data_IF_126205374178
#
_entry.id   IF_126205374178
#
_cell.length_a   1.000
_cell.length_b   1.000
_cell.length_c   1.000
_cell.angle_alpha   90.00
_cell.angle_beta   90.00
_cell.angle_gamma   90.00
#
_symmetry.space_group_name_H-M   'P 1'
#
loop_
_entity.id
_entity.type
_entity.pdbx_description
1 polymer ?
#
# COMPACT_ATOMS: atom_id res chain seq x y z
N UNK A 1 25.49 -10.65 1.86
CA UNK A 1 24.81 -9.04 1.35
C UNK A 1 25.54 -9.06 0.68
N UNK A 2 25.16 -8.72 -0.59
CA UNK A 2 25.82 -8.52 -2.52
C UNK A 2 26.03 -7.28 -2.14
N UNK A 3 26.61 -6.48 -3.55
CA UNK A 3 26.89 -5.05 -3.36
C UNK A 3 25.64 -4.71 -4.14
N UNK A 4 24.51 -5.17 -4.35
CA UNK A 4 23.24 -5.06 -5.18
C UNK A 4 22.34 -4.82 -3.73
N UNK A 5 22.59 -5.85 -2.78
CA UNK A 5 21.87 -5.50 -1.65
C UNK A 5 22.16 -4.33 -0.75
N UNK A 6 23.25 -3.88 -0.82
CA UNK A 6 23.72 -2.89 -0.26
C UNK A 6 23.05 -1.64 -0.79
N UNK A 7 23.45 -1.60 -2.09
CA UNK A 7 22.77 -0.52 -2.79
C UNK A 7 21.30 -0.37 -3.17
N UNK A 8 20.60 -1.68 -3.23
CA UNK A 8 18.85 -1.38 -3.13
C UNK A 8 19.27 -0.68 -1.18
N UNK A 9 19.73 -1.37 -0.27
CA UNK A 9 19.31 -0.51 0.94
C UNK A 9 19.42 0.89 1.08
N UNK A 10 20.54 1.46 0.37
CA UNK A 10 20.69 2.93 0.19
C UNK A 10 19.27 3.73 -0.49
N UNK A 11 19.09 3.08 -1.28
CA UNK A 11 17.69 3.29 -2.30
C UNK A 11 16.55 3.69 -0.94
N UNK A 12 16.57 2.60 -0.68
CA UNK A 12 15.34 2.86 0.94
C UNK A 12 15.89 3.86 1.90
N UNK A 13 16.85 4.21 2.07
CA UNK A 13 17.39 4.81 3.03
C UNK A 13 16.70 6.33 2.98
N UNK A 14 17.33 6.48 1.57
CA UNK A 14 17.32 7.75 -0.08
C UNK A 14 16.41 7.84 -0.64
N UNK A 15 14.86 7.85 -0.59
CA UNK A 15 13.95 7.43 -1.38
C UNK A 15 14.01 8.80 -2.52
N UNK A 16 14.25 9.67 -1.83
CA UNK A 16 13.90 11.12 -2.73
C UNK A 16 15.39 11.61 -3.65
N UNK A 17 16.80 10.40 -3.50
CA UNK A 17 17.70 10.44 -4.44
C UNK A 17 17.86 9.86 -5.06
N UNK A 18 18.38 10.68 -6.49
CA UNK A 18 18.62 9.83 -7.64
C UNK A 18 20.21 8.59 -7.97
N UNK A 19 21.32 9.74 -7.60
CA UNK A 19 22.55 8.67 -7.16
C UNK A 19 22.51 7.36 -6.74
N UNK A 20 21.95 7.29 -5.67
CA UNK A 20 21.86 5.66 -5.32
C UNK A 20 20.76 4.62 -6.49
N UNK A 21 19.79 5.05 -6.93
CA UNK A 21 19.45 4.22 -7.82
C UNK A 21 19.78 4.33 -8.92
N UNK A 22 20.92 5.50 -9.60
CA UNK A 22 21.55 5.36 -10.86
C UNK A 22 22.67 4.07 -10.42
N UNK A 23 23.47 4.20 -9.75
CA UNK A 23 24.19 3.43 -8.67
C UNK A 23 23.77 1.95 -9.14
N UNK A 24 22.96 1.52 -8.49
CA UNK A 24 21.75 0.39 -8.52
C UNK A 24 21.21 -0.43 -9.95
N UNK A 25 20.80 1.09 -10.45
CA UNK A 25 21.06 0.69 -11.77
C UNK A 25 21.79 0.03 -12.61
N UNK A 26 22.98 0.39 -12.90
CA UNK A 26 24.40 0.20 -13.51
C UNK A 26 24.86 -1.18 -12.74
N UNK A 27 24.97 -1.29 -11.18
CA UNK A 27 25.13 -2.91 -10.62
C UNK A 27 23.83 -3.80 -11.46
N UNK A 28 22.78 -3.09 -11.61
CA UNK A 28 22.27 -4.42 -12.29
C UNK A 28 22.33 -4.73 -13.74
N UNK A 29 22.41 -3.69 -14.75
CA UNK A 29 23.34 -3.91 -15.63
C UNK A 29 24.45 -4.68 -15.78
N UNK A 30 25.34 -4.96 -14.95
CA UNK A 30 26.41 -5.56 -14.93
C UNK A 30 26.40 -7.04 -14.49
N UNK A 31 25.02 -7.10 -14.03
CA UNK A 31 24.23 -8.89 -13.24
C UNK A 31 23.82 -8.92 -14.83
N UNK A 32 23.60 -8.18 -15.55
CA UNK A 32 23.01 -8.76 -16.47
C UNK A 32 21.45 -8.58 -16.93
N UNK A 33 20.77 -7.27 -15.36
CA UNK A 33 19.20 -7.12 -15.56
C UNK A 33 19.08 -5.73 -16.60
N UNK A 34 19.65 -5.93 -18.09
CA UNK A 34 19.71 -4.76 -18.61
C UNK A 34 18.50 -3.84 -18.95
N UNK A 35 17.03 -4.41 -18.72
CA UNK A 35 15.87 -3.81 -19.13
C UNK A 35 15.33 -3.56 -17.79
N UNK A 36 15.85 -3.60 -16.88
CA UNK A 36 15.54 -3.00 -15.17
C UNK A 36 16.14 -1.90 -14.64
N UNK A 37 17.68 -2.29 -15.37
CA UNK A 37 18.57 -1.16 -15.52
C UNK A 37 17.79 0.03 -16.45
N UNK A 38 17.76 -0.10 -17.88
CA UNK A 38 17.02 0.74 -18.47
C UNK A 38 15.99 1.81 -18.04
N UNK A 39 14.61 0.48 -17.18
CA UNK A 39 13.83 1.15 -16.96
C UNK A 39 14.04 2.28 -15.58
N UNK A 40 15.07 1.97 -14.64
CA UNK A 40 15.00 3.17 -13.94
C UNK A 40 15.70 4.11 -14.53
N UNK A 41 16.76 4.04 -14.98
CA UNK A 41 17.06 5.22 -15.72
C UNK A 41 16.61 6.18 -16.82
N UNK A 42 15.25 5.58 -17.39
CA UNK A 42 14.58 6.09 -18.25
C UNK A 42 13.90 6.71 -16.93
N UNK A 43 13.08 6.62 -16.03
CA UNK A 43 12.06 7.21 -15.18
C UNK A 43 12.71 8.33 -14.53
N UNK A 44 14.12 8.21 -14.40
CA UNK A 44 14.82 9.57 -14.02
C UNK A 44 14.94 10.54 -15.08
N UNK A 45 15.16 9.71 -15.79
CA UNK A 45 15.28 10.75 -17.54
C UNK A 45 14.13 12.27 -17.56
N UNK A 46 14.55 13.20 -18.12
CA UNK A 46 13.42 14.27 -18.94
C UNK A 46 12.26 13.41 -19.54
N UNK A 47 11.89 12.50 -20.10
CA UNK A 47 10.84 11.94 -19.98
C UNK A 47 10.55 10.59 -19.51
N UNK A 48 9.96 10.36 -18.26
CA UNK A 48 9.88 9.27 -17.47
C UNK A 48 8.26 8.59 -18.09
N UNK A 49 7.30 9.34 -18.98
CA UNK A 49 6.55 8.41 -19.46
C UNK A 49 6.48 8.09 -21.04
N UNK A 50 7.87 8.04 -21.50
CA UNK A 50 7.94 7.83 -22.48
C UNK A 50 7.46 6.18 -23.12
N UNK A 51 7.09 5.70 -24.52
CA UNK A 51 6.68 4.97 -24.50
C UNK A 51 7.41 3.66 -24.12
N UNK A 52 8.91 3.44 -24.14
CA UNK A 52 9.89 2.87 -23.91
C UNK A 52 9.48 1.93 -22.14
N UNK A 53 9.24 3.28 -21.56
CA UNK A 53 9.26 3.04 -20.26
C UNK A 53 7.82 1.86 -19.94
N UNK A 54 6.28 2.51 -20.61
CA UNK A 54 5.33 1.54 -20.66
C UNK A 54 5.60 0.25 -21.21
N UNK A 55 5.94 0.32 -22.10
CA UNK A 55 6.86 -1.53 -22.64
C UNK A 55 7.44 -2.15 -22.18
N UNK A 56 8.18 -1.80 -21.41
CA UNK A 56 9.35 -2.28 -20.36
C UNK A 56 8.33 -2.74 -18.78
N UNK A 57 7.73 -1.93 -18.40
CA UNK A 57 6.31 -2.20 -17.15
C UNK A 57 5.47 -2.98 -17.66
N UNK A 58 4.85 -2.93 -18.60
CA UNK A 58 3.87 -4.13 -19.57
C UNK A 58 4.84 -5.71 -19.31
N UNK A 59 5.83 -5.24 -19.75
CA UNK A 59 6.77 -6.79 -20.18
C UNK A 59 6.86 -7.43 -18.68
N UNK A 60 7.58 -6.65 -18.06
CA UNK A 60 8.16 -6.53 -17.09
C UNK A 60 7.97 -6.46 -15.64
N UNK A 61 6.58 -5.99 -15.35
CA UNK A 61 5.89 -5.75 -13.71
C UNK A 61 6.02 -6.61 -13.34
N UNK A 62 5.31 -8.02 -13.76
CA UNK A 62 5.27 -9.12 -12.64
C UNK A 62 6.35 -9.93 -11.92
N UNK A 63 7.63 -9.44 -12.74
CA UNK A 63 9.20 -9.62 -13.07
C UNK A 63 9.81 -8.63 -11.39
N UNK A 64 8.88 -7.42 -11.50
CA UNK A 64 10.01 -6.07 -11.09
C UNK A 64 9.56 -6.01 -9.80
N UNK A 65 7.77 -6.03 -9.69
CA UNK A 65 6.97 -5.37 -8.21
C UNK A 65 6.02 -6.13 -8.02
N UNK A 66 5.45 -6.80 -7.96
CA UNK A 66 5.07 -8.17 -7.79
C UNK A 66 5.31 -10.06 -7.95
N UNK A 67 5.81 -10.42 -6.46
CA UNK A 67 6.08 -11.75 -6.73
C UNK A 67 4.91 -12.90 -7.20
N UNK A 68 4.85 -14.16 -7.46
CA UNK A 68 4.09 -14.84 -7.95
C UNK A 68 2.21 -14.56 -7.59
N UNK A 69 1.58 -14.79 -8.86
CA UNK A 69 0.67 -14.23 -9.12
C UNK A 69 -0.78 -14.38 -7.80
N UNK A 70 -1.67 -13.93 -8.43
CA UNK A 70 -3.18 -14.37 -8.45
C UNK A 70 -3.44 -13.52 -9.72
N UNK A 71 -3.33 -13.56 -10.83
CA UNK A 71 -4.02 -12.23 -12.16
C UNK A 71 -4.76 -13.61 -13.01
N UNK A 72 -5.10 -15.09 -12.93
CA UNK A 72 -5.66 -16.11 -13.52
C UNK A 72 -7.20 -15.60 -13.76
N UNK A 73 -7.35 -14.34 -14.49
CA UNK A 73 -8.89 -14.39 -15.38
C UNK A 73 -9.49 -12.46 -15.18
N UNK A 74 -9.07 -12.30 -16.52
CA UNK A 74 -9.67 -11.12 -16.61
C UNK A 74 -9.49 -10.96 -18.23
N UNK A 75 -10.37 -11.50 -19.43
CA UNK A 75 -10.12 -11.47 -20.42
C UNK A 75 -11.21 -9.93 -20.77
N UNK A 76 -10.38 -9.60 -21.81
CA UNK A 76 -10.94 -7.93 -22.60
C UNK A 76 -11.19 -6.69 -21.08
N UNK A 77 -9.91 -5.84 -21.22
CA UNK A 77 -10.20 -4.46 -21.41
C UNK A 77 -9.09 -4.06 -21.87
N UNK A 78 -9.34 -2.51 -23.15
CA UNK A 78 -8.02 -1.91 -23.82
C UNK A 78 -7.22 -0.92 -22.93
N UNK A 79 -6.42 -0.74 -23.31
CA UNK A 79 -5.41 -0.11 -22.98
C UNK A 79 -5.49 1.48 -22.68
N UNK A 80 -6.46 2.61 -23.23
CA UNK A 80 -6.37 3.83 -24.06
C UNK A 80 -7.45 4.24 -22.86
N UNK A 81 -7.49 4.53 -21.91
CA UNK A 81 -8.28 5.55 -21.11
C UNK A 81 -7.81 5.31 -19.61
N UNK A 82 -7.32 6.13 -19.04
CA UNK A 82 -6.84 5.64 -17.29
C UNK A 82 -8.01 5.36 -16.60
N UNK A 83 -8.16 4.16 -16.76
CA UNK A 83 -9.20 3.19 -15.73
C UNK A 83 -8.58 2.18 -15.76
N UNK A 84 -8.09 1.80 -14.54
CA UNK A 84 -7.77 0.66 -14.01
C UNK A 84 -8.31 0.71 -12.50
N UNK A 85 -9.50 0.21 -12.36
CA UNK A 85 -10.35 -0.39 -11.14
C UNK A 85 -11.11 -1.48 -11.56
N UNK A 86 -10.85 -2.38 -11.17
CA UNK A 86 -12.03 -3.90 -10.70
C UNK A 86 -12.19 -4.35 -9.61
N UNK A 87 -11.40 -3.73 -8.35
CA UNK A 87 -11.31 -4.12 -7.20
C UNK A 87 -11.19 -5.45 -6.45
N UNK A 88 -9.99 -6.53 -7.48
CA UNK A 88 -9.56 -7.59 -7.28
C UNK A 88 -8.24 -8.08 -7.23
N UNK A 89 -7.19 -6.79 -7.21
CA UNK A 89 -5.95 -6.65 -7.16
C UNK A 89 -5.25 -5.31 -6.62
N UNK A 90 -3.75 -5.70 -5.79
CA UNK A 90 -3.06 -4.24 -5.55
C UNK A 90 -2.37 -3.86 -7.13
N UNK A 91 -2.75 -2.48 -7.09
CA UNK A 91 -2.17 -1.42 -8.19
C UNK A 91 -1.43 -0.49 -7.60
N UNK A 92 0.36 -0.49 -8.06
CA UNK A 92 1.03 0.30 -7.31
C UNK A 92 1.19 1.63 -8.26
N UNK A 93 1.63 2.90 -7.78
CA UNK A 93 2.04 3.65 -8.46
C UNK A 93 3.71 3.72 -8.31
N UNK A 94 4.41 3.40 -9.85
CA UNK A 94 6.08 2.97 -10.29
C UNK A 94 6.68 4.25 -10.55
N UNK A 95 7.16 4.77 -9.61
CA UNK A 95 8.27 6.02 -9.76
C UNK A 95 9.65 5.93 -9.39
N UNK A 96 10.00 6.45 -10.13
CA UNK A 96 11.76 6.66 -10.11
C UNK A 96 12.55 5.17 -9.96
N UNK A 97 11.83 4.33 -11.04
CA UNK A 97 11.89 2.34 -10.78
C UNK A 97 11.59 1.89 -9.59
N UNK A 98 11.09 2.41 -8.85
CA UNK A 98 10.12 1.40 -7.62
C UNK A 98 8.55 1.51 -7.61
N UNK A 99 8.07 1.13 -6.62
CA UNK A 99 6.66 1.28 -5.97
C UNK A 99 6.59 2.29 -4.91
N UNK A 100 6.07 3.40 -5.51
CA UNK A 100 6.32 4.63 -4.31
C UNK A 100 4.44 4.72 -4.09
N UNK A 101 3.90 3.81 -4.37
CA UNK A 101 2.24 4.17 -3.89
C UNK A 101 1.85 2.66 -3.98
N UNK A 102 1.10 1.82 -2.74
CA UNK A 102 0.64 1.17 -2.86
C UNK A 102 -0.87 1.41 -3.33
N UNK A 103 -1.66 0.63 -3.82
CA UNK A 103 -3.30 0.39 -3.83
C UNK A 103 -3.38 -0.73 -3.47
N UNK A 104 -4.32 -1.24 -2.37
CA UNK A 104 -4.80 -2.93 -2.36
C UNK A 104 -5.33 -3.24 -1.59
N UNK A 105 -5.91 -4.34 -0.72
CA UNK A 105 -6.60 -4.47 0.38
C UNK A 105 -6.03 -4.26 1.83
N UNK A 106 -6.95 -4.21 2.74
CA UNK A 106 -5.87 -4.01 3.93
C UNK A 106 -5.31 -5.60 4.18
N UNK A 107 -5.84 -6.28 4.07
CA UNK A 107 -5.44 -7.87 4.29
C UNK A 107 -3.95 -8.39 3.90
N UNK A 108 -3.74 -7.57 2.32
CA UNK A 108 -2.95 -7.97 2.08
C UNK A 108 -1.70 -6.88 2.08
N UNK A 109 -1.72 -5.58 2.61
CA UNK A 109 -0.78 -4.77 3.00
C UNK A 109 -0.22 -5.12 4.21
N UNK A 110 -1.08 -5.93 5.47
CA UNK A 110 -0.99 -6.04 6.94
C UNK A 110 0.15 -7.16 6.50
N UNK A 111 -0.51 -8.20 5.59
CA UNK A 111 0.50 -9.19 4.96
C UNK A 111 1.83 -9.20 4.54
N UNK A 112 1.27 -8.39 3.61
CA UNK A 112 3.08 -8.50 3.46
C UNK A 112 3.51 -6.86 2.97
N UNK A 113 3.07 -6.35 3.77
CA UNK A 113 4.06 -4.79 3.91
C UNK A 113 5.47 -4.86 4.31
N UNK A 114 6.02 -6.15 4.84
CA UNK A 114 7.30 -5.49 5.12
C UNK A 114 8.35 -6.19 4.15
N UNK A 115 7.82 -7.37 3.47
CA UNK A 115 8.49 -8.18 2.01
C UNK A 115 8.09 -6.71 1.04
N UNK A 116 7.34 -5.96 1.13
CA UNK A 116 7.14 -4.65 -0.16
C UNK A 116 8.30 -3.73 0.43
N UNK A 117 8.50 -3.26 1.40
CA UNK A 117 9.01 -2.22 2.21
C UNK A 117 10.80 -2.78 2.13
N UNK A 118 10.82 -4.19 2.29
CA UNK A 118 12.57 -4.13 2.44
C UNK A 118 12.85 -4.43 0.29
N UNK A 119 11.67 -3.63 -0.10
CA UNK A 119 12.43 -3.99 -2.12
C UNK A 119 11.93 -2.67 -2.29
N UNK A 120 10.66 -1.90 -1.61
CA UNK A 120 10.25 -0.85 -2.41
C UNK A 120 10.17 0.80 -1.68
N UNK A 121 10.58 1.42 -1.43
CA UNK A 121 10.67 3.01 -1.23
C UNK A 121 9.29 3.46 -1.00
N UNK A 122 8.42 2.45 -0.55
CA UNK A 122 6.92 2.91 -0.80
C UNK A 122 6.51 4.00 0.34
N UNK A 123 5.89 5.26 0.20
CA UNK A 123 5.63 6.30 0.93
C UNK A 123 3.85 6.58 1.17
N UNK A 124 3.20 5.96 0.33
CA UNK A 124 1.68 6.15 0.37
C UNK A 124 0.95 4.98 -0.02
N UNK A 125 -0.18 4.57 1.06
CA UNK A 125 -1.08 3.34 1.22
C UNK A 125 -2.23 3.89 0.65
N UNK A 126 -3.00 3.13 -0.23
CA UNK A 126 -4.66 3.39 -0.39
C UNK A 126 -5.23 1.97 -0.06
N UNK A 127 -6.32 2.15 0.92
CA UNK A 127 -6.52 0.57 1.44
C UNK A 127 -8.12 0.97 0.65
N UNK A 128 -8.49 -0.30 0.12
CA UNK A 128 -9.70 -0.40 -0.86
C UNK A 128 -10.81 -1.18 0.38
N UNK A 129 -10.11 -2.33 1.05
CA UNK A 129 -10.85 -2.50 1.95
C UNK A 129 -10.62 -1.82 3.31
N UNK A 130 -11.16 -1.94 4.61
CA UNK A 130 -11.20 -1.54 5.63
C UNK A 130 -10.32 -2.34 6.63
N UNK A 131 -9.48 -2.33 7.36
CA UNK A 131 -8.19 -3.43 8.38
C UNK A 131 -9.36 -4.14 9.10
N UNK A 132 -9.12 -5.09 9.69
CA UNK A 132 -9.81 -5.47 10.42
C UNK A 132 -9.02 -5.22 11.64
N UNK A 133 -9.63 -4.40 13.09
CA UNK A 133 -9.04 -3.96 13.75
C UNK A 133 -9.68 -4.60 15.50
N UNK A 134 -9.00 -4.91 16.05
CA UNK A 134 -9.49 -5.66 17.42
C UNK A 134 -8.95 -4.51 18.54
N UNK A 135 -10.18 -4.45 19.35
CA UNK A 135 -10.00 -3.23 20.34
C UNK A 135 -9.66 -3.90 21.62
N UNK A 136 -9.03 -3.64 22.79
CA UNK A 136 -8.81 -4.03 23.58
C UNK A 136 -9.70 -2.48 24.91
N UNK A 137 -9.98 -3.13 26.14
CA UNK A 137 -10.58 -2.36 26.97
C UNK A 137 -10.28 -2.46 28.96
N UNK A 138 -9.65 -1.74 28.82
CA UNK A 138 -9.23 -1.31 30.20
C UNK A 138 -9.87 -0.79 31.15
N UNK A 139 -10.95 -1.32 31.24
CA UNK A 139 -11.92 -0.43 32.24
C UNK A 139 -12.81 0.94 31.47
N UNK A 140 -14.11 0.61 31.34
CA UNK A 140 -14.88 1.82 30.91
C UNK A 140 -15.26 1.59 29.05
N UNK A 141 -15.74 2.51 28.31
CA UNK A 141 -16.34 2.42 27.03
C UNK A 141 -15.46 2.75 26.04
N UNK A 142 -14.13 2.89 26.23
CA UNK A 142 -13.13 3.40 25.60
C UNK A 142 -11.86 2.56 25.51
N UNK A 143 -11.45 2.29 23.81
CA UNK A 143 -10.46 1.03 24.05
C UNK A 143 -9.19 1.91 23.88
N UNK A 144 -8.53 1.24 24.73
CA UNK A 144 -7.06 1.73 24.96
C UNK A 144 -6.08 0.97 24.08
N UNK A 145 -6.15 0.09 23.37
CA UNK A 145 -5.02 -0.84 22.24
C UNK A 145 -6.12 -1.11 21.25
N UNK A 146 -5.52 -1.05 20.11
CA UNK A 146 -5.84 -1.00 18.99
C UNK A 146 -4.93 -2.46 18.43
N UNK A 147 -5.47 -3.62 17.89
CA UNK A 147 -4.74 -4.83 17.60
C UNK A 147 -4.92 -4.44 15.83
N UNK A 148 -3.92 -4.10 15.26
CA UNK A 148 -3.68 -5.23 13.60
C UNK A 148 -2.97 -6.60 13.23
N UNK A 149 -3.97 -7.28 12.94
CA UNK A 149 -3.57 -8.59 12.54
C UNK A 149 -1.97 -8.90 12.02
N UNK A 150 -1.18 -9.52 13.04
CA UNK A 150 0.07 -10.02 12.07
C UNK A 150 0.89 -8.82 13.03
N UNK A 151 0.39 -7.72 13.85
CA UNK A 151 1.70 -6.33 14.42
C UNK A 151 1.35 -5.78 15.82
N UNK A 152 2.25 -5.96 16.44
CA UNK A 152 2.42 -5.54 17.73
C UNK A 152 0.97 -4.19 18.21
N UNK A 153 0.17 -4.75 19.60
CA UNK A 153 -0.68 -3.54 19.30
C UNK A 153 -0.36 -2.42 19.93
N UNK A 154 -1.21 -0.96 19.70
CA UNK A 154 -0.88 0.01 19.74
C UNK A 154 -2.07 0.78 20.71
N UNK A 155 -1.24 1.62 22.00
CA UNK A 155 -2.06 1.87 22.81
C UNK A 155 -2.62 3.83 21.90
N UNK A 156 -3.94 3.48 21.99
CA UNK A 156 -4.53 4.67 21.44
C UNK A 156 -4.63 5.77 22.28
N UNK A 157 -4.38 7.18 21.47
CA UNK A 157 -5.48 8.17 22.63
C UNK A 157 -7.24 7.83 23.14
N UNK A 158 -7.72 7.81 24.49
CA UNK A 158 -8.78 7.07 24.98
C UNK A 158 -9.58 8.18 24.96
N UNK A 159 -10.32 9.06 23.42
CA UNK A 159 -11.66 9.84 23.30
C UNK A 159 -12.40 9.43 23.01
N UNK A 160 -13.50 10.05 23.82
CA UNK A 160 -14.80 9.61 23.27
C UNK A 160 -15.19 10.14 21.85
N UNK A 161 -15.91 9.73 21.02
CA UNK A 161 -16.35 10.40 19.28
C UNK A 161 -14.99 9.80 18.69
N UNK A 162 -14.48 9.10 18.99
CA UNK A 162 -13.48 8.33 17.61
C UNK A 162 -13.95 7.07 16.98
N UNK A 163 -14.14 7.43 15.47
CA UNK A 163 -14.57 6.29 14.27
C UNK A 163 -13.52 4.88 14.34
N UNK A 164 -14.44 4.06 14.29
CA UNK A 164 -13.51 2.77 14.19
C UNK A 164 -12.53 3.07 13.22
N UNK A 165 -12.75 3.97 12.22
CA UNK A 165 -12.07 4.36 10.96
C UNK A 165 -10.66 5.20 11.88
N UNK A 166 -11.10 6.19 12.56
CA UNK A 166 -9.89 6.79 13.21
C UNK A 166 -9.38 5.94 13.92
N UNK A 167 -9.58 4.80 14.58
CA UNK A 167 -8.47 4.15 15.18
C UNK A 167 -7.82 3.87 14.77
N UNK A 168 -8.31 2.49 13.05
CA UNK A 168 -7.94 1.87 12.26
C UNK A 168 -6.14 3.37 11.71
N UNK A 169 -6.36 4.57 11.45
CA UNK A 169 -5.66 5.34 10.54
C UNK A 169 -4.42 5.00 12.00
N UNK A 170 -4.99 5.54 13.21
CA UNK A 170 -3.99 5.94 13.98
C UNK A 170 -2.86 4.50 14.14
N UNK A 171 -3.83 3.20 13.95
CA UNK A 171 -3.09 2.13 13.99
C UNK A 171 -1.89 1.48 13.23
N UNK A 172 -2.48 2.07 12.04
CA UNK A 172 -1.86 2.05 10.52
C UNK A 172 -0.25 3.28 11.03
N UNK A 173 -0.52 4.25 10.77
CA UNK A 173 0.11 5.66 11.02
C UNK A 173 1.12 4.78 11.98
N UNK A 174 0.93 4.78 13.54
CA UNK A 174 1.70 3.89 14.50
C UNK A 174 2.61 2.62 14.09
N UNK A 175 2.34 2.27 13.07
CA UNK A 175 2.56 0.69 12.79
C UNK A 175 3.67 1.13 11.85
N UNK A 176 3.46 2.00 11.01
CA UNK A 176 4.20 2.31 10.07
C UNK A 176 4.22 4.23 9.79
N UNK A 177 5.29 4.79 10.90
CA UNK A 177 5.12 6.22 10.42
C UNK A 177 5.55 7.30 9.50
N UNK A 178 6.17 6.30 8.46
CA UNK A 178 7.23 7.13 7.53
C UNK A 178 6.27 7.30 6.21
N UNK A 179 4.74 6.11 6.51
CA UNK A 179 3.78 5.97 5.15
C UNK A 179 2.72 6.75 5.49
N UNK A 180 1.71 7.59 4.41
CA UNK A 180 0.90 7.97 4.67
C UNK A 180 -0.49 7.06 3.86
N UNK A 181 -1.47 6.60 4.83
CA UNK A 181 -2.27 5.96 4.69
C UNK A 181 -3.53 6.81 4.27
N UNK A 182 -3.76 6.20 3.77
CA UNK A 182 -5.77 6.72 2.58
C UNK A 182 -6.71 5.19 3.22
N UNK A 183 -7.73 5.56 3.70
CA UNK A 183 -8.59 4.64 4.19
C UNK A 183 -9.73 4.52 3.17
N UNK A 184 -10.24 3.54 2.94
CA UNK A 184 -11.95 3.24 2.17
C UNK A 184 -12.66 4.18 2.49
N UNK A 185 -12.98 5.15 1.28
CA UNK A 185 -14.19 5.88 1.20
C UNK A 185 -13.56 7.08 2.13
N UNK A 186 -12.54 7.71 1.83
CA UNK A 186 -11.40 9.14 2.37
C UNK A 186 -12.24 10.06 1.13
N UNK A 187 -12.34 9.58 -0.12
CA UNK A 187 -12.64 10.37 -1.03
C UNK A 187 -14.78 10.33 -0.62
N UNK A 188 -14.82 11.83 -0.85
CA UNK A 188 -16.60 11.91 -0.70
C UNK A 188 -17.42 11.22 -1.28
N UNK A 189 -17.90 9.74 -0.95
CA UNK A 189 -18.90 8.98 -1.69
C UNK A 189 -19.48 7.87 -0.59
N UNK A 190 -19.09 8.10 0.55
CA UNK A 190 -19.51 7.22 1.53
C UNK A 190 -20.16 7.40 3.15
N UNK A 191 -20.90 8.55 2.89
CA UNK A 191 -21.26 9.43 4.23
C UNK A 191 -22.65 8.37 4.47
N UNK A 192 -23.44 8.33 3.37
CA UNK A 192 -24.82 7.68 3.71
C UNK A 192 -24.30 6.11 3.49
N UNK A 193 -23.80 5.65 2.77
CA UNK A 193 -23.17 3.81 3.38
C UNK A 193 -22.96 3.65 4.49
N UNK A 194 -22.03 4.39 5.09
CA UNK A 194 -21.76 4.11 6.08
C UNK A 194 -22.88 4.72 7.47
N UNK A 195 -23.18 5.80 7.10
CA UNK A 195 -24.61 5.77 8.08
C UNK A 195 -25.70 4.66 7.97
N UNK A 196 -25.96 4.37 6.73
CA UNK A 196 -26.89 2.91 6.37
C UNK A 196 -26.44 1.62 7.35
N UNK A 197 -24.84 1.46 7.16
CA UNK A 197 -24.63 0.24 7.83
C UNK A 197 -24.16 0.45 9.46
N UNK A 198 -24.13 1.63 9.96
CA UNK A 198 -24.38 2.08 11.38
C UNK A 198 -25.71 1.72 12.26
N UNK A 199 -26.65 2.14 11.40
CA UNK A 199 -27.99 2.14 11.23
C UNK A 199 -28.41 0.48 11.64
N UNK A 200 -28.11 -0.22 10.19
CA UNK A 200 -28.57 -1.67 10.49
C UNK A 200 -27.68 -2.53 11.72
N UNK A 201 -26.08 -2.17 12.20
CA UNK A 201 -25.66 -2.47 13.07
C UNK A 201 -26.64 -2.24 14.20
N UNK A 202 -27.01 -0.92 14.46
CA UNK A 202 -27.65 -0.75 15.69
C UNK A 202 -29.18 -1.57 15.71
N UNK A 203 -30.01 -1.33 14.46
CA UNK A 203 -31.30 -1.91 14.80
C UNK A 203 -31.21 -3.41 14.41
N UNK A 204 -30.07 -3.56 14.50
CA UNK A 204 -29.51 -5.46 14.68
C UNK A 204 -29.04 -5.84 16.15
N UNK A 205 -28.76 -5.21 16.82
CA UNK A 205 -28.92 -5.29 18.27
C UNK A 205 -30.25 -5.56 19.27
N UNK A 206 -30.31 -6.81 19.59
CA UNK A 206 -31.31 -7.25 20.41
C UNK A 206 -32.01 -6.14 21.81
N UNK A 207 -32.87 -5.74 21.25
CA UNK A 207 -33.83 -5.24 22.56
C UNK A 207 -33.43 -5.99 23.98
N UNK A 208 -32.90 -5.32 24.83
CA UNK A 208 -32.90 -6.22 26.42
C UNK A 208 -34.28 -5.33 26.59
N UNK A 209 -35.28 -6.55 26.61
CA UNK A 209 -36.40 -6.36 27.47
C UNK A 209 -36.38 -6.32 28.85
N UNK A 210 -37.11 -4.98 29.65
CA UNK A 210 -37.39 -4.82 30.60
C UNK A 210 -38.46 -5.10 30.72
#
# INVERSE_FOLDING_TARGET
MTDLDRLLAAVLAHPDEDTPRLMYADELDAQGQHERAEFIRLQLGPDPMCVRVRDLCEQYQQKWFLGPRPWDRIKGAWVSDFQWYNGQTPIGEVSRGFVFKFIGSADHWLTRADAILAQHPVREVRLTTMPEVKFEYMGGDVPRFVHLPGRYSQKVPCFSGWTARGYASTALEGAWPDIKFELPGSRVERFDELNEMLRRIRDAAPSVAT
#
